data_IF_353693356526
#
_entry.id   IF_353693356526
#
_cell.length_a   1.000
_cell.length_b   1.000
_cell.length_c   1.000
_cell.angle_alpha   90.00
_cell.angle_beta   90.00
_cell.angle_gamma   90.00
#
_symmetry.space_group_name_H-M   'P 1'
#
loop_
_entity.id
_entity.type
_entity.pdbx_description
1 polymer ?
#
# COMPACT_ATOMS: atom_id res chain seq x y z
N UNK A 1 26.07 -5.02 -40.18
CA UNK A 1 25.97 -4.01 -39.51
C UNK A 1 25.21 -3.03 -38.52
N UNK A 2 24.12 -3.68 -38.90
CA UNK A 2 22.13 -3.20 -38.41
C UNK A 2 21.95 -3.73 -37.23
N UNK A 3 22.35 -4.86 -36.54
CA UNK A 3 22.03 -5.40 -35.13
C UNK A 3 22.69 -5.05 -34.05
N UNK A 4 23.90 -4.11 -34.25
CA UNK A 4 24.58 -3.79 -33.45
C UNK A 4 24.42 -2.21 -32.96
N UNK A 5 23.40 -1.85 -34.10
CA UNK A 5 22.51 -0.14 -33.54
C UNK A 5 21.08 -0.57 -33.52
N UNK A 6 20.37 -1.38 -33.54
CA UNK A 6 19.20 -2.11 -32.65
C UNK A 6 19.65 -2.44 -30.99
N UNK A 7 21.06 -2.59 -30.83
CA UNK A 7 20.82 -3.52 -29.34
C UNK A 7 20.73 -2.34 -28.71
N UNK A 8 21.16 -0.65 -28.46
CA UNK A 8 20.83 0.29 -27.34
C UNK A 8 19.18 0.68 -27.45
N UNK A 9 18.69 0.62 -29.17
CA UNK A 9 17.29 1.26 -28.43
C UNK A 9 16.40 0.02 -27.82
N UNK A 10 16.34 -1.35 -28.21
CA UNK A 10 16.04 -2.23 -27.13
C UNK A 10 16.08 -2.31 -26.03
N UNK A 11 17.49 -1.83 -25.54
CA UNK A 11 17.66 -1.66 -23.91
C UNK A 11 17.07 -0.64 -23.61
N UNK A 12 16.59 0.32 -24.23
CA UNK A 12 16.27 1.61 -23.82
C UNK A 12 14.58 1.59 -23.33
N UNK A 13 13.99 0.42 -24.08
CA UNK A 13 12.66 0.41 -24.30
C UNK A 13 12.20 -0.75 -22.97
N UNK A 14 13.48 -1.62 -22.93
CA UNK A 14 13.28 -2.69 -21.62
C UNK A 14 13.43 -1.68 -19.82
N UNK A 15 14.13 -0.98 -20.32
CA UNK A 15 14.49 0.36 -18.92
C UNK A 15 13.16 1.31 -18.61
N UNK A 16 12.58 0.87 -20.21
CA UNK A 16 11.22 2.35 -19.31
C UNK A 16 10.47 1.53 -19.18
N UNK A 17 10.16 0.42 -19.44
CA UNK A 17 9.07 -0.49 -18.57
C UNK A 17 8.80 -0.50 -16.86
N UNK A 18 9.93 -0.23 -16.28
CA UNK A 18 9.86 -0.02 -14.82
C UNK A 18 9.10 0.68 -14.24
N UNK A 19 8.67 1.80 -15.23
CA UNK A 19 7.86 3.13 -14.31
C UNK A 19 6.64 2.35 -14.79
N UNK A 20 5.51 1.72 -15.60
CA UNK A 20 4.81 1.17 -15.22
C UNK A 20 3.95 0.42 -14.47
N UNK A 21 5.13 -0.33 -13.45
CA UNK A 21 4.68 -0.77 -12.58
C UNK A 21 4.44 -0.29 -11.47
N UNK A 22 4.63 0.96 -10.76
CA UNK A 22 4.72 1.40 -9.99
C UNK A 22 3.50 1.76 -9.64
N UNK A 23 2.38 2.86 -10.46
CA UNK A 23 1.36 3.28 -10.81
C UNK A 23 1.90 4.78 -10.90
N UNK A 24 0.91 5.73 -11.63
CA UNK A 24 1.23 7.39 -11.62
C UNK A 24 0.74 7.78 -10.06
N UNK A 25 1.43 8.36 -9.34
CA UNK A 25 0.90 9.42 -8.38
C UNK A 25 -0.11 9.77 -8.76
N UNK A 26 -1.20 9.64 -7.19
CA UNK A 26 -2.43 10.02 -7.66
C UNK A 26 -2.41 10.95 -6.64
N UNK A 27 -3.69 12.10 -6.38
CA UNK A 27 -4.06 12.69 -5.39
C UNK A 27 -4.44 11.90 -3.82
N UNK A 28 -4.55 11.68 -2.92
CA UNK A 28 -5.44 11.27 -2.06
C UNK A 28 -6.54 11.68 -2.05
N UNK A 29 -7.72 11.08 -1.80
CA UNK A 29 -9.08 11.25 -1.77
C UNK A 29 -9.38 12.24 -0.64
N UNK A 30 -10.46 13.30 -1.25
CA UNK A 30 -10.82 14.44 0.01
C UNK A 30 -10.93 13.54 1.43
N UNK A 31 -10.06 14.53 2.44
CA UNK A 31 -10.40 13.86 3.67
C UNK A 31 -11.88 13.78 4.24
N UNK A 32 -11.92 12.73 4.94
CA UNK A 32 -13.17 12.47 5.63
C UNK A 32 -13.39 12.41 6.95
N UNK A 33 -14.64 12.35 7.97
CA UNK A 33 -14.84 12.33 9.48
C UNK A 33 -13.60 11.15 9.92
N UNK A 34 -13.97 10.34 9.05
CA UNK A 34 -13.23 8.71 9.56
C UNK A 34 -11.94 8.20 8.63
N UNK A 35 -10.72 7.87 9.19
CA UNK A 35 -9.84 7.40 8.21
C UNK A 35 -10.21 6.42 6.92
N UNK A 36 -9.30 6.70 5.85
CA UNK A 36 -10.02 6.16 4.89
C UNK A 36 -8.61 5.02 4.49
N UNK A 37 -9.02 3.70 3.74
CA UNK A 37 -8.24 3.17 3.22
C UNK A 37 -7.96 4.00 1.92
N UNK A 38 -6.37 4.12 1.84
CA UNK A 38 -5.74 4.42 0.32
C UNK A 38 -4.63 3.66 -0.23
N UNK A 39 -4.59 3.61 -1.85
CA UNK A 39 -3.39 2.85 -2.32
C UNK A 39 -2.06 3.70 -2.39
N UNK A 40 -1.22 2.49 -2.60
CA UNK A 40 0.21 3.37 -2.42
C UNK A 40 0.53 4.20 -3.08
N UNK A 41 -0.13 4.41 -4.38
CA UNK A 41 0.39 5.93 -5.15
C UNK A 41 -0.30 6.90 -4.97
N UNK A 42 -1.03 6.87 -3.75
CA UNK A 42 -1.90 8.01 -3.05
C UNK A 42 -1.42 8.33 -2.02
N UNK A 43 -0.01 8.06 -1.70
CA UNK A 43 0.62 8.46 -0.89
C UNK A 43 1.03 9.57 -0.96
N UNK A 44 1.23 10.56 -1.89
CA UNK A 44 1.85 11.45 -2.09
C UNK A 44 1.37 12.77 -1.36
N UNK A 45 2.36 13.06 -0.69
CA UNK A 45 2.36 14.60 0.04
C UNK A 45 1.97 14.59 1.52
N UNK A 46 1.74 12.95 2.06
CA UNK A 46 0.86 12.31 3.17
C UNK A 46 2.35 12.56 4.26
N UNK A 47 1.95 13.09 5.77
CA UNK A 47 3.18 12.64 6.42
C UNK A 47 2.67 11.11 7.32
N UNK A 48 3.17 10.47 7.12
CA UNK A 48 3.56 9.03 7.71
C UNK A 48 3.45 9.39 9.10
N UNK A 49 2.50 8.68 10.19
CA UNK A 49 2.45 8.62 11.78
C UNK A 49 3.20 7.56 11.73
N UNK A 50 2.50 5.93 12.25
CA UNK A 50 3.30 4.95 12.27
C UNK A 50 2.77 3.80 11.38
N UNK A 51 3.14 2.55 11.68
CA UNK A 51 2.86 1.43 11.24
C UNK A 51 2.18 0.13 12.35
N UNK A 52 0.86 0.22 11.97
CA UNK A 52 0.32 -0.82 12.95
C UNK A 52 0.44 -2.17 12.14
N UNK A 53 0.38 -3.37 13.30
CA UNK A 53 -0.50 -4.44 13.25
C UNK A 53 -1.63 -5.28 13.84
N UNK A 54 -2.40 -6.45 13.64
CA UNK A 54 -2.90 -7.05 13.80
C UNK A 54 -2.58 -8.41 13.91
N UNK A 55 -2.86 -9.44 14.59
CA UNK A 55 -3.18 -10.72 14.81
C UNK A 55 -3.83 -11.14 15.14
N UNK A 56 -4.80 -12.21 14.60
CA UNK A 56 -5.80 -12.70 15.01
C UNK A 56 -6.71 -13.91 14.83
N UNK A 57 -7.23 -14.64 15.42
CA UNK A 57 -8.25 -15.82 14.75
C UNK A 57 -9.12 -15.07 13.73
N UNK A 58 -9.71 -16.03 12.74
CA UNK A 58 -11.00 -15.46 11.94
C UNK A 58 -10.46 -15.31 10.34
N UNK A 59 -10.64 -14.21 9.66
CA UNK A 59 -10.66 -14.42 8.28
C UNK A 59 -9.81 -12.57 8.09
N UNK A 60 -9.68 -12.31 7.28
CA UNK A 60 -8.88 -11.45 6.27
C UNK A 60 -9.86 -10.31 6.63
N UNK A 61 -10.90 -10.43 6.58
CA UNK A 61 -12.34 -8.89 6.62
C UNK A 61 -12.09 -8.70 8.40
N UNK A 62 -11.53 -9.67 9.14
CA UNK A 62 -11.89 -9.18 10.42
C UNK A 62 -9.70 -8.88 10.60
N UNK A 63 -9.40 -8.74 10.26
CA UNK A 63 -7.84 -8.17 10.44
C UNK A 63 -7.98 -6.65 9.50
N UNK A 64 -8.59 -6.58 8.54
CA UNK A 64 -8.81 -5.39 8.25
C UNK A 64 -9.85 -4.35 9.02
N UNK A 65 -10.96 -5.02 9.53
CA UNK A 65 -11.69 -4.28 10.19
C UNK A 65 -10.80 -3.74 11.87
N UNK A 66 -10.24 -4.52 12.40
CA UNK A 66 -9.26 -4.12 13.23
C UNK A 66 -8.13 -3.38 13.28
N UNK A 67 -7.47 -3.42 11.74
CA UNK A 67 -6.84 -2.11 11.61
C UNK A 67 -7.51 -0.94 10.94
N UNK A 68 -8.65 -0.68 10.35
CA UNK A 68 -9.25 0.48 10.48
C UNK A 68 -9.62 0.95 12.31
N UNK A 69 -10.01 -0.05 12.87
CA UNK A 69 -10.21 0.54 14.43
C UNK A 69 -8.67 1.34 14.95
N UNK A 70 -7.45 0.31 14.75
CA UNK A 70 -6.34 1.09 14.88
C UNK A 70 -6.04 2.44 14.36
N UNK A 71 -6.25 2.73 13.03
CA UNK A 71 -6.82 3.37 12.34
C UNK A 71 -7.33 5.13 13.33
N UNK A 72 -8.35 4.27 13.18
CA UNK A 72 -9.36 5.83 14.41
C UNK A 72 -9.10 5.98 15.69
N UNK A 73 -8.61 5.20 16.45
CA UNK A 73 -7.56 5.26 17.40
C UNK A 73 -6.73 6.16 17.75
N UNK A 74 -5.50 6.00 16.35
CA UNK A 74 -4.63 6.97 15.89
C UNK A 74 -5.18 8.19 15.65
N UNK A 75 -6.44 8.82 15.33
CA UNK A 75 -6.80 9.64 14.81
C UNK A 75 -6.21 9.69 13.26
N UNK A 76 -6.04 8.80 12.72
CA UNK A 76 -5.11 8.97 10.86
C UNK A 76 -6.22 9.44 10.69
N UNK A 77 -5.72 10.37 9.14
CA UNK A 77 -7.06 10.55 8.01
C UNK A 77 -6.70 9.51 6.84
N UNK A 78 -5.59 8.89 6.80
CA UNK A 78 -5.58 7.84 6.19
C UNK A 78 -4.69 6.64 6.33
N UNK A 79 -5.20 5.03 6.15
CA UNK A 79 -4.27 4.14 6.07
C UNK A 79 -4.23 3.39 4.71
N UNK A 80 -3.10 3.09 4.18
CA UNK A 80 -2.29 2.06 3.68
C UNK A 80 -2.31 0.59 4.23
N UNK A 81 -3.12 -0.41 3.55
CA UNK A 81 -2.56 -2.22 4.04
C UNK A 81 -1.89 -2.53 3.34
N UNK A 82 -0.38 -3.17 3.92
CA UNK A 82 0.17 -3.13 3.18
C UNK A 82 0.49 -4.69 2.88
N UNK A 83 0.04 -5.49 4.06
CA UNK A 83 -0.18 -6.87 3.90
C UNK A 83 -1.05 -7.51 4.33
N UNK A 84 -1.77 -9.16 3.95
CA UNK A 84 -2.42 -9.86 4.95
C UNK A 84 -2.22 -11.04 4.56
N UNK A 85 -2.07 -11.55 5.23
CA UNK A 85 -1.11 -13.06 5.26
C UNK A 85 -1.96 -14.14 6.48
N UNK A 86 -1.80 -14.64 6.01
CA UNK A 86 -2.16 -16.29 6.66
C UNK A 86 -0.87 -16.36 7.61
N UNK A 87 -0.94 -17.33 8.80
CA UNK A 87 0.23 -17.59 9.42
C UNK A 87 0.45 -18.72 9.26
N UNK A 88 1.53 -19.31 9.94
CA UNK A 88 1.59 -21.45 9.79
C UNK A 88 0.59 -21.72 11.02
N UNK A 89 -0.43 -21.20 11.66
CA UNK A 89 -1.25 -21.72 12.49
C UNK A 89 -2.42 -21.63 11.97
N UNK A 90 -2.94 -22.00 11.02
CA UNK A 90 -4.60 -22.09 10.41
C UNK A 90 -5.92 -21.40 11.03
N UNK A 91 -6.30 -20.37 10.40
CA UNK A 91 -7.48 -19.42 10.73
C UNK A 91 -6.56 -18.28 11.54
N UNK A 92 -5.58 -18.06 11.81
CA UNK A 92 -4.52 -17.26 12.49
C UNK A 92 -4.05 -16.47 11.25
N UNK A 93 -4.41 -15.00 11.21
CA UNK A 93 -4.29 -14.14 10.45
C UNK A 93 -3.16 -13.18 10.85
N UNK A 94 -2.27 -12.40 10.26
CA UNK A 94 -1.92 -11.29 10.04
C UNK A 94 -1.97 -9.92 9.37
N UNK A 95 -2.02 -8.98 9.46
CA UNK A 95 -2.05 -7.83 8.81
C UNK A 95 -1.23 -6.43 9.23
N UNK A 96 -0.64 -5.68 8.46
CA UNK A 96 0.07 -4.84 8.59
C UNK A 96 -0.63 -3.46 7.59
N UNK A 97 -0.61 -2.04 8.25
CA UNK A 97 -1.02 -1.07 7.83
C UNK A 97 -0.11 0.42 8.07
N UNK A 98 0.31 1.16 6.92
CA UNK A 98 0.37 2.81 7.62
C UNK A 98 -0.50 3.47 7.32
N UNK A 99 -0.64 4.19 8.61
CA UNK A 99 -0.82 5.37 9.01
C UNK A 99 -0.43 6.65 8.72
N UNK A 100 -1.51 7.28 8.06
CA UNK A 100 -0.76 8.85 7.43
C UNK A 100 -1.94 9.93 7.89
N UNK A 101 -1.60 11.14 8.10
CA UNK A 101 -2.41 12.11 8.35
C UNK A 101 -1.80 13.28 7.26
N UNK A 102 -2.76 14.40 6.72
CA UNK A 102 -2.92 15.18 5.80
C UNK A 102 -2.09 16.69 6.40
#
# INVERSE_FOLDING_TARGET
>A
MVMRRLTPWLLAIVLSGCSALQGTPEAPPPATSHPQEIHRNQTSGLQKMATVSVLMYGSPMDVEAALKVKAEAAKADYYVIIMIDDTLVPGQWYSQAILYRK
#
